data_IF_708748145449
#
_entry.id   IF_708748145449
#
_cell.length_a   1.000
_cell.length_b   1.000
_cell.length_c   1.000
_cell.angle_alpha   90.00
_cell.angle_beta   90.00
_cell.angle_gamma   90.00
#
_symmetry.space_group_name_H-M   'P 1'
#
loop_
_entity.id
_entity.type
_entity.pdbx_description
1 polymer ?
#
# COMPACT_ATOMS: atom_id res chain seq x y z
N UNK A 1 -29.57 -0.08 -5.51
CA UNK A 1 -29.22 1.50 -5.42
C UNK A 1 -28.55 1.67 -7.28
N UNK A 2 -28.90 2.68 -7.97
CA UNK A 2 -28.37 2.88 -9.33
C UNK A 2 -27.05 4.19 -9.40
N UNK A 3 -26.07 4.00 -9.42
CA UNK A 3 -25.08 4.54 -9.72
C UNK A 3 -25.31 5.92 -10.92
N UNK A 4 -25.43 6.80 -10.24
CA UNK A 4 -24.99 8.26 -11.44
C UNK A 4 -23.92 8.28 -12.40
N UNK A 5 -23.67 7.17 -13.54
CA UNK A 5 -22.87 6.95 -14.67
C UNK A 5 -21.93 8.61 -14.87
N UNK A 6 -22.73 9.59 -15.09
CA UNK A 6 -22.36 10.90 -15.21
C UNK A 6 -21.32 11.23 -14.41
N UNK A 7 -21.70 11.57 -12.91
CA UNK A 7 -21.00 11.74 -12.07
C UNK A 7 -19.70 10.44 -11.62
N UNK A 8 -19.68 9.25 -12.13
CA UNK A 8 -18.95 8.53 -11.15
C UNK A 8 -17.51 8.75 -12.87
N UNK A 9 -18.14 8.47 -13.84
CA UNK A 9 -16.96 9.00 -14.80
C UNK A 9 -15.86 9.72 -14.92
N UNK A 10 -16.81 11.08 -14.48
CA UNK A 10 -16.42 12.36 -14.03
C UNK A 10 -14.99 11.89 -12.83
N UNK A 11 -15.82 11.83 -11.91
CA UNK A 11 -14.82 11.14 -10.33
C UNK A 11 -13.31 10.54 -10.68
N UNK A 12 -14.07 9.67 -12.06
CA UNK A 12 -12.51 8.51 -12.28
C UNK A 12 -11.51 9.44 -13.78
N UNK A 13 -11.83 10.35 -14.05
CA UNK A 13 -11.45 11.14 -14.92
C UNK A 13 -10.09 11.97 -13.94
N UNK A 14 -11.11 12.84 -12.96
CA UNK A 14 -10.35 13.53 -12.02
C UNK A 14 -9.04 12.80 -11.14
N UNK A 15 -9.48 11.19 -10.71
CA UNK A 15 -8.51 10.50 -9.74
C UNK A 15 -7.55 10.11 -10.42
N UNK A 16 -7.95 9.95 -12.06
CA UNK A 16 -6.92 9.32 -12.51
C UNK A 16 -6.18 10.39 -13.04
N UNK A 17 -6.36 11.53 -12.95
CA UNK A 17 -5.56 12.48 -13.37
C UNK A 17 -4.07 13.27 -12.03
N UNK A 18 -4.86 13.00 -11.24
CA UNK A 18 -4.39 13.33 -9.67
C UNK A 18 -3.38 12.33 -9.75
N UNK A 19 -3.49 10.80 -9.80
CA UNK A 19 -2.46 9.53 -9.30
C UNK A 19 -1.37 9.96 -10.25
N UNK A 20 -1.49 10.73 -11.46
CA UNK A 20 0.03 11.27 -12.04
C UNK A 20 0.53 12.68 -11.14
N UNK A 21 -0.35 13.22 -10.97
CA UNK A 21 0.04 14.74 -9.94
C UNK A 21 0.57 14.14 -8.89
N UNK A 22 -0.01 13.09 -8.12
CA UNK A 22 0.58 12.67 -7.00
C UNK A 22 2.04 11.82 -7.11
N UNK A 23 1.97 11.23 -8.41
CA UNK A 23 3.54 10.33 -8.94
C UNK A 23 4.61 11.69 -9.04
N UNK A 24 4.33 12.59 -9.63
CA UNK A 24 5.33 13.91 -9.97
C UNK A 24 5.80 14.34 -8.63
N UNK A 25 4.92 14.34 -7.68
CA UNK A 25 5.61 15.31 -6.43
C UNK A 25 5.84 14.38 -5.45
N UNK A 26 6.09 12.71 -6.08
CA UNK A 26 6.12 12.25 -4.83
C UNK A 26 5.59 11.31 -3.84
N UNK A 27 4.27 11.71 -3.61
CA UNK A 27 3.33 11.82 -2.54
C UNK A 27 2.73 9.87 -2.81
N UNK A 28 2.91 9.54 -4.20
CA UNK A 28 2.39 8.37 -4.64
C UNK A 28 3.74 7.23 -4.27
N UNK A 29 3.53 5.88 -4.12
CA UNK A 29 4.31 5.08 -3.47
C UNK A 29 4.15 4.22 -4.88
N UNK A 30 5.46 4.72 -5.42
CA UNK A 30 6.49 4.25 -7.01
C UNK A 30 5.89 2.35 -7.40
N UNK A 31 5.75 1.80 -6.44
CA UNK A 31 5.68 -0.02 -6.72
C UNK A 31 4.14 0.04 -6.34
N UNK A 32 3.29 0.66 -6.56
CA UNK A 32 2.27 0.63 -5.90
C UNK A 32 1.54 0.93 -7.58
N UNK A 33 1.98 1.84 -8.60
CA UNK A 33 1.58 2.24 -9.94
C UNK A 33 1.28 1.24 -10.71
N UNK A 34 1.73 0.35 -10.95
CA UNK A 34 1.39 -1.08 -11.68
C UNK A 34 0.38 -1.31 -11.36
N UNK A 35 -0.29 -1.92 -10.04
CA UNK A 35 -1.46 -1.95 -9.50
C UNK A 35 -2.48 -0.85 -9.75
N UNK A 36 -2.36 0.45 -9.63
CA UNK A 36 -3.27 1.47 -9.75
C UNK A 36 -3.59 1.51 -11.30
N UNK A 37 -2.82 1.21 -11.78
CA UNK A 37 -2.65 1.80 -13.41
C UNK A 37 -3.71 0.49 -14.05
N UNK A 38 -2.90 -0.53 -13.59
CA UNK A 38 -4.02 -2.28 -14.02
C UNK A 38 -5.80 -2.01 -13.22
N UNK A 39 -5.98 -1.69 -12.15
CA UNK A 39 -7.02 -1.40 -12.00
C UNK A 39 -7.97 -0.46 -12.82
N UNK A 40 -7.37 0.66 -12.99
CA UNK A 40 -8.12 2.04 -14.04
C UNK A 40 -8.41 1.49 -15.51
N UNK A 41 -7.53 0.82 -15.82
CA UNK A 41 -7.75 0.15 -17.08
C UNK A 41 -8.93 -0.44 -17.58
N UNK A 42 -9.61 -0.81 -16.01
CA UNK A 42 -11.15 -0.90 -16.38
C UNK A 42 -11.91 -0.35 -16.49
N UNK A 43 -12.58 -0.04 -17.58
CA UNK A 43 -13.80 0.70 -17.47
C UNK A 43 -14.40 1.24 -16.50
N UNK A 44 -14.91 0.20 -15.50
CA UNK A 44 -15.64 -0.05 -14.43
C UNK A 44 -14.92 0.16 -13.21
N UNK A 45 -14.09 0.79 -13.19
CA UNK A 45 -13.12 0.18 -11.70
C UNK A 45 -12.45 1.80 -11.67
N UNK A 46 -12.03 2.45 -10.70
CA UNK A 46 -11.53 3.48 -10.57
C UNK A 46 -10.45 3.78 -9.21
N UNK A 47 -9.24 3.89 -9.37
CA UNK A 47 -8.68 3.51 -7.91
C UNK A 47 -9.00 4.76 -7.13
N UNK A 48 -8.72 4.85 -5.74
CA UNK A 48 -8.58 6.07 -4.61
C UNK A 48 -7.23 5.81 -3.75
N UNK A 49 -7.03 6.68 -2.64
CA UNK A 49 -5.98 6.79 -1.66
C UNK A 49 -5.75 5.49 -1.45
N UNK A 50 -4.49 4.93 -1.64
CA UNK A 50 -4.11 3.84 -1.68
C UNK A 50 -2.09 3.38 -1.02
N UNK A 51 -2.05 2.90 -0.55
CA UNK A 51 -0.81 2.88 -0.22
C UNK A 51 -0.02 1.25 -0.32
N UNK A 52 1.39 0.93 -0.51
CA UNK A 52 1.80 -0.06 -0.83
C UNK A 52 2.48 -1.27 -0.02
N UNK A 53 1.76 -0.48 1.64
CA UNK A 53 2.20 -1.01 3.03
C UNK A 53 3.73 -0.09 3.24
N UNK A 54 3.70 0.20 4.85
CA UNK A 54 4.39 1.22 5.45
C UNK A 54 5.28 0.67 6.56
N UNK A 55 6.07 1.22 7.04
CA UNK A 55 6.50 1.17 9.16
C UNK A 55 6.42 3.07 8.92
N UNK A 56 5.91 2.67 10.59
CA UNK A 56 5.73 3.93 10.67
C UNK A 56 5.60 4.01 12.39
N UNK A 57 6.45 4.80 13.03
CA UNK A 57 6.74 5.20 14.31
C UNK A 57 5.71 5.82 14.64
N UNK A 58 4.93 5.99 15.78
CA UNK A 58 4.10 7.17 16.13
C UNK A 58 4.36 7.51 17.70
N UNK A 59 3.98 8.33 18.30
CA UNK A 59 3.89 9.16 19.41
C UNK A 59 2.27 8.66 19.86
N UNK A 60 1.47 8.23 20.39
CA UNK A 60 0.01 8.37 20.37
C UNK A 60 -0.05 7.59 21.74
N UNK A 61 -1.33 7.88 22.50
CA UNK A 61 -1.64 7.06 23.34
C UNK A 61 -2.17 5.55 23.25
N UNK A 62 -2.58 5.13 22.06
CA UNK A 62 -2.50 3.79 21.89
C UNK A 62 -2.34 3.55 20.05
N UNK A 63 -1.51 2.24 19.60
CA UNK A 63 -1.13 2.25 18.57
C UNK A 63 -2.45 2.81 16.85
N UNK A 64 -3.70 2.68 17.23
CA UNK A 64 -4.70 2.77 16.60
C UNK A 64 -5.46 4.05 16.68
N UNK A 65 -4.88 4.98 17.34
CA UNK A 65 -5.16 5.97 17.58
C UNK A 65 -5.12 7.19 16.91
N UNK A 66 -5.99 7.83 16.01
CA UNK A 66 -5.94 9.07 15.45
C UNK A 66 -5.63 10.19 16.00
N UNK A 67 -6.47 10.56 16.72
CA UNK A 67 -6.48 11.94 17.57
C UNK A 67 -5.44 12.09 18.38
N UNK A 68 -4.75 13.04 18.69
CA UNK A 68 -3.58 13.16 19.07
C UNK A 68 -2.20 12.38 18.80
N UNK A 69 -2.35 12.00 17.49
CA UNK A 69 -1.01 11.33 17.22
C UNK A 69 -0.30 11.71 16.11
N UNK A 70 1.36 11.86 17.06
CA UNK A 70 2.28 12.27 16.45
C UNK A 70 2.77 11.54 15.28
N UNK A 71 3.03 11.23 14.05
CA UNK A 71 3.76 10.27 13.52
C UNK A 71 5.72 10.96 13.17
N UNK A 72 6.26 10.08 14.25
CA UNK A 72 7.46 10.59 14.03
C UNK A 72 8.67 9.73 13.07
N UNK A 73 8.10 9.04 12.21
CA UNK A 73 8.71 8.43 11.67
C UNK A 73 7.96 7.75 10.35
N UNK A 74 7.78 7.61 9.19
CA UNK A 74 7.16 7.07 8.30
C UNK A 74 8.34 6.67 6.77
N UNK A 75 8.14 5.21 6.66
CA UNK A 75 8.76 4.63 5.55
C UNK A 75 8.08 3.73 5.19
N UNK A 76 8.37 3.64 3.04
CA UNK A 76 7.56 2.20 2.23
C UNK A 76 8.63 1.57 2.16
N UNK A 77 9.66 1.26 2.63
CA UNK A 77 11.11 0.48 2.63
C UNK A 77 11.53 0.71 4.00
N UNK A 78 11.89 -0.65 4.18
CA UNK A 78 13.17 -1.09 5.29
C UNK A 78 13.86 0.37 6.32
N UNK A 79 14.02 -0.40 7.43
CA UNK A 79 14.37 0.84 8.40
C UNK A 79 15.82 -0.01 8.83
N UNK A 80 16.54 0.83 9.35
CA UNK A 80 17.60 1.01 9.98
C UNK A 80 17.31 1.06 11.43
N UNK A 81 18.16 -0.01 12.21
CA UNK A 81 18.08 -0.20 14.04
C UNK A 81 18.29 1.85 14.43
N UNK A 82 19.61 2.01 13.87
CA UNK A 82 19.88 3.30 14.26
C UNK A 82 19.11 4.27 13.79
N UNK A 83 17.74 4.64 13.27
CA UNK A 83 16.73 5.40 12.56
C UNK A 83 16.00 5.01 13.83
N UNK A 84 15.35 3.83 14.81
CA UNK A 84 14.48 3.92 15.62
C UNK A 84 15.38 4.07 17.39
N UNK A 85 16.22 3.57 17.17
CA UNK A 85 17.49 4.47 18.17
C UNK A 85 17.57 5.51 18.64
N UNK A 86 18.07 6.72 17.45
CA UNK A 86 17.64 8.00 17.47
C UNK A 86 16.42 8.54 17.90
N UNK A 87 15.30 7.73 17.96
CA UNK A 87 13.85 8.44 18.70
C UNK A 87 13.94 8.08 19.41
N UNK A 88 14.31 6.96 20.09
CA UNK A 88 14.06 6.37 21.72
C UNK A 88 14.85 7.21 22.64
N UNK A 89 16.03 7.95 22.14
CA UNK A 89 16.61 9.71 23.03
C UNK A 89 16.01 10.87 23.07
N UNK A 90 14.90 10.51 21.89
CA UNK A 90 14.53 12.22 21.92
C UNK A 90 13.42 12.28 23.15
N UNK A 91 12.66 13.37 23.76
CA UNK A 91 11.44 13.78 24.53
C UNK A 91 10.40 12.73 24.17
N UNK A 92 9.74 12.00 24.69
CA UNK A 92 8.42 10.87 24.17
C UNK A 92 7.09 12.06 24.96
N UNK A 93 6.25 11.96 24.36
CA UNK A 93 4.99 12.88 24.72
C UNK A 93 4.56 12.09 25.40
N UNK A 94 4.13 10.70 24.90
CA UNK A 94 2.88 9.48 25.13
C UNK A 94 3.56 8.14 25.19
N UNK A 95 3.54 7.37 24.19
CA UNK A 95 3.72 6.81 23.91
C UNK A 95 4.54 6.20 22.34
N UNK A 96 5.47 5.37 22.48
CA UNK A 96 6.34 5.47 20.77
C UNK A 96 5.75 4.15 20.26
N UNK A 97 5.26 3.90 19.42
CA UNK A 97 4.28 2.78 18.98
C UNK A 97 5.24 2.17 17.60
N UNK A 98 6.14 1.12 17.29
CA UNK A 98 6.34 0.08 16.05
C UNK A 98 5.13 0.20 15.46
N UNK A 99 4.97 0.60 14.33
CA UNK A 99 4.12 -0.43 13.78
C UNK A 99 4.03 -0.65 12.19
N UNK A 100 3.91 -1.66 11.39
CA UNK A 100 4.33 -1.94 10.29
C UNK A 100 3.11 -2.55 9.77
N UNK A 101 2.55 -2.26 8.77
CA UNK A 101 1.55 -2.38 7.67
C UNK A 101 1.32 -2.98 5.94
N UNK A 102 0.93 -4.71 5.70
CA UNK A 102 0.93 -4.51 4.40
C UNK A 102 0.50 -3.69 3.43
N UNK A 103 -0.26 -3.93 2.19
CA UNK A 103 -1.23 -2.86 1.12
C UNK A 103 -2.36 -2.75 1.82
N UNK A 104 -2.72 -1.37 1.53
CA UNK A 104 -4.34 -1.46 1.26
C UNK A 104 -4.49 -0.83 0.07
N UNK A 105 -5.09 -1.01 -0.45
CA UNK A 105 -5.93 -0.33 -1.76
C UNK A 105 -7.31 -0.14 -1.83
N UNK A 106 -7.68 1.29 -1.85
CA UNK A 106 -8.75 1.58 -2.10
C UNK A 106 -9.22 2.44 -3.61
N UNK A 107 -10.70 1.44 -3.83
CA UNK A 107 -11.30 1.12 -4.97
C UNK A 107 -12.45 1.76 -5.47
N UNK A 108 -13.08 2.52 -6.37
CA UNK A 108 -14.45 2.35 -6.37
C UNK A 108 -14.95 1.49 -7.88
N UNK A 109 -15.94 1.20 -7.79
CA UNK A 109 -16.57 0.01 -8.85
C UNK A 109 -18.18 0.58 -9.58
N UNK A 110 -18.90 0.56 -10.37
CA UNK A 110 -19.94 0.98 -10.89
C UNK A 110 -21.05 0.74 -10.79
N UNK A 111 -20.70 -0.89 -10.19
CA UNK A 111 -21.68 -1.44 -9.59
C UNK A 111 -21.23 -2.41 -8.59
N UNK A 112 -22.03 -3.20 -7.80
CA UNK A 112 -22.11 -4.76 -6.94
C UNK A 112 -21.57 -5.47 -7.58
N UNK A 113 -21.87 -5.56 -9.02
CA UNK A 113 -21.35 -7.00 -10.11
C UNK A 113 -20.30 -6.84 -10.08
N UNK A 114 -19.19 -5.68 -10.53
CA UNK A 114 -17.72 -5.30 -10.86
C UNK A 114 -17.31 -5.59 -9.48
N UNK A 115 -17.57 -4.66 -8.27
CA UNK A 115 -17.36 -5.22 -6.84
C UNK A 115 -17.29 -6.64 -6.41
N UNK A 116 -17.63 -7.33 -6.30
CA UNK A 116 -17.78 -8.55 -5.92
C UNK A 116 -16.78 -9.32 -7.08
N UNK A 117 -17.09 -9.03 -8.09
CA UNK A 117 -15.96 -9.20 -9.09
C UNK A 117 -14.49 -9.26 -8.76
N UNK A 118 -14.22 -7.95 -8.05
CA UNK A 118 -12.73 -7.48 -7.77
C UNK A 118 -12.19 -7.95 -6.32
N UNK A 119 -13.21 -8.24 -5.74
CA UNK A 119 -13.14 -9.13 -4.61
C UNK A 119 -12.58 -10.52 -4.64
N UNK A 120 -13.32 -11.06 -5.56
CA UNK A 120 -12.76 -12.17 -5.93
C UNK A 120 -11.75 -12.59 -6.51
N UNK A 121 -11.33 -11.36 -6.82
CA UNK A 121 -9.93 -11.59 -8.10
C UNK A 121 -8.84 -11.22 -6.69
N UNK A 122 -8.98 -10.41 -5.59
CA UNK A 122 -8.25 -9.80 -4.81
C UNK A 122 -7.97 -10.93 -3.48
N UNK A 123 -9.36 -12.10 -3.56
CA UNK A 123 -8.67 -13.12 -2.92
C UNK A 123 -8.16 -14.16 -3.69
N UNK A 124 -8.01 -14.20 -4.55
CA UNK A 124 -6.97 -15.06 -5.38
C UNK A 124 -5.81 -14.61 -5.38
N UNK A 125 -5.68 -13.25 -4.86
CA UNK A 125 -4.19 -12.99 -4.45
C UNK A 125 -3.80 -12.69 -2.90
N UNK A 126 -5.02 -13.73 -2.14
CA UNK A 126 -4.38 -13.46 -0.91
C UNK A 126 -5.12 -12.20 0.50
N UNK A 127 -5.67 -11.18 -0.33
CA UNK A 127 -6.28 -9.81 0.46
C UNK A 127 -8.03 -10.30 0.71
N UNK A 128 -8.06 -12.00 1.84
CA UNK A 128 -8.95 -12.24 2.25
C UNK A 128 -9.56 -11.50 3.42
N UNK A 129 -9.33 -10.06 4.04
CA UNK A 129 -10.17 -9.40 4.72
C UNK A 129 -10.48 -8.59 3.77
N UNK A 130 -11.28 -8.08 2.84
CA UNK A 130 -10.94 -7.12 1.83
C UNK A 130 -12.76 -7.09 1.72
N UNK A 131 -13.37 -6.12 1.15
CA UNK A 131 -14.74 -5.74 1.86
C UNK A 131 -15.30 -4.46 0.80
N UNK A 132 -16.83 -4.40 1.00
CA UNK A 132 -17.62 -3.09 0.67
C UNK A 132 -17.46 -2.43 1.75
N UNK A 133 -16.86 -0.90 1.50
CA UNK A 133 -17.21 -0.39 2.84
C UNK A 133 -18.51 0.91 2.60
N UNK A 134 -18.73 1.17 1.23
CA UNK A 134 -19.83 2.04 1.07
C UNK A 134 -20.46 2.00 -0.39
N UNK A 135 -21.42 2.28 -0.31
CA UNK A 135 -22.46 2.59 -1.52
C UNK A 135 -22.73 3.93 -1.66
N UNK A 136 -21.94 4.63 -2.68
CA UNK A 136 -22.80 6.33 -2.63
C UNK A 136 -23.32 6.36 -4.49
N UNK A 137 -24.04 7.02 -4.46
CA UNK A 137 -24.77 7.52 -5.68
C UNK A 137 -24.13 7.88 -7.04
N UNK A 138 -23.09 8.72 -6.05
CA UNK A 138 -22.29 9.43 -7.56
C UNK A 138 -20.94 8.94 -7.83
N UNK A 139 -20.18 8.54 -6.08
CA UNK A 139 -19.09 7.98 -5.99
C UNK A 139 -19.03 6.51 -6.36
N UNK A 140 -19.72 5.80 -6.90
CA UNK A 140 -20.37 3.87 -6.89
C UNK A 140 -19.79 3.55 -5.75
N UNK A 141 -19.48 2.30 -5.91
CA UNK A 141 -19.42 1.27 -4.60
C UNK A 141 -17.77 1.06 -4.21
N UNK A 142 -17.69 1.81 -2.97
CA UNK A 142 -16.24 1.58 -2.23
C UNK A 142 -16.03 0.57 -1.87
N UNK A 143 -14.85 -0.08 -2.63
CA UNK A 143 -14.08 -1.28 -1.96
C UNK A 143 -12.37 -1.26 -1.33
N UNK A 144 -12.59 -1.67 -0.27
CA UNK A 144 -11.21 -1.81 0.33
C UNK A 144 -10.56 -2.89 -0.48
N UNK A 145 -9.66 -3.01 -0.45
CA UNK A 145 -8.70 -4.44 -0.30
C UNK A 145 -7.52 -4.62 0.33
N UNK A 146 -7.14 -5.36 1.38
CA UNK A 146 -6.68 -5.52 2.19
C UNK A 146 -6.32 -6.68 2.90
N UNK A 147 -4.89 -6.98 3.40
CA UNK A 147 -4.50 -8.26 3.75
C UNK A 147 -4.85 -8.22 5.56
N UNK A 148 -4.61 -9.36 5.83
CA UNK A 148 -4.07 -9.19 7.47
C UNK A 148 -3.02 -8.65 8.06
N UNK A 149 -1.78 -8.37 6.89
CA UNK A 149 -0.48 -8.27 7.14
C UNK A 149 -0.19 -6.93 8.15
N UNK A 150 -0.22 -7.20 9.47
CA UNK A 150 0.46 -6.35 10.41
C UNK A 150 0.91 -6.32 11.60
N UNK A 151 1.66 -5.24 12.14
CA UNK A 151 2.55 -5.48 13.19
C UNK A 151 2.62 -4.64 14.03
N UNK A 152 2.42 -4.75 15.05
CA UNK A 152 2.60 -3.37 16.30
C UNK A 152 2.38 -3.94 17.65
N UNK A 153 3.72 -2.86 17.87
CA UNK A 153 4.65 -2.85 19.32
C UNK A 153 4.74 -1.62 19.68
N UNK A 154 4.94 -2.13 21.45
CA UNK A 154 4.95 -1.00 21.99
C UNK A 154 6.60 -0.72 21.70
N UNK A 155 7.46 0.65 21.91
CA UNK A 155 9.01 0.32 22.06
C UNK A 155 9.50 1.73 23.29
N UNK A 156 8.60 2.67 23.84
CA UNK A 156 8.72 3.03 25.07
C UNK A 156 7.76 4.34 25.04
N UNK A 157 7.69 4.54 26.46
CA UNK A 157 7.37 5.49 27.41
C UNK A 157 7.78 6.27 28.14
N UNK A 158 7.81 7.30 28.87
CA UNK A 158 7.99 8.38 29.60
C UNK A 158 8.88 7.71 30.83
N UNK A 159 10.05 7.57 31.18
CA UNK A 159 10.72 6.77 32.21
C UNK A 159 10.94 5.40 31.74
N UNK A 160 10.38 4.90 30.77
CA UNK A 160 10.70 3.24 30.49
C UNK A 160 10.64 3.15 28.95
N UNK A 161 12.00 2.69 28.32
CA UNK A 161 11.92 2.57 26.61
C UNK A 161 12.69 1.04 26.68
N UNK A 162 12.22 0.15 25.95
CA UNK A 162 13.69 -0.94 25.40
C UNK A 162 14.58 -0.17 24.94
N UNK A 163 15.44 -1.65 24.73
CA UNK A 163 16.65 -1.14 24.70
C UNK A 163 17.39 -2.32 23.91
N UNK A 164 18.81 -1.85 23.20
CA UNK A 164 19.21 -2.39 22.55
C UNK A 164 18.87 -3.40 21.62
N UNK A 165 19.26 -5.13 21.55
CA UNK A 165 18.82 -6.32 21.20
C UNK A 165 17.25 -6.01 20.83
N UNK A 166 16.56 -5.74 21.89
CA UNK A 166 15.27 -6.02 21.79
C UNK A 166 14.47 -5.24 20.23
N UNK A 167 14.83 -3.77 20.76
CA UNK A 167 14.91 -2.82 19.54
C UNK A 167 14.70 -3.38 18.28
N UNK A 168 16.23 -3.84 18.46
CA UNK A 168 16.99 -4.66 16.67
C UNK A 168 16.07 -5.53 16.49
N UNK A 169 15.46 -6.48 17.29
CA UNK A 169 14.72 -7.51 16.99
C UNK A 169 13.14 -7.28 16.52
N UNK A 170 12.79 -6.37 16.94
CA UNK A 170 11.72 -5.71 16.82
C UNK A 170 11.60 -5.13 15.61
N UNK A 171 12.59 -4.15 15.22
CA UNK A 171 12.86 -3.23 14.17
C UNK A 171 13.06 -4.54 12.95
N UNK A 172 13.99 -5.41 13.29
CA UNK A 172 13.72 -6.53 11.76
C UNK A 172 12.33 -7.26 11.93
N UNK A 173 11.69 -7.20 12.71
CA UNK A 173 10.42 -8.31 12.62
C UNK A 173 9.21 -7.33 11.74
N UNK A 174 9.66 -6.07 12.06
CA UNK A 174 8.90 -4.97 11.35
C UNK A 174 8.87 -4.83 9.70
N UNK A 175 10.11 -5.23 9.41
CA UNK A 175 10.99 -4.97 8.17
C UNK A 175 10.20 -6.14 7.11
N UNK A 176 10.33 -7.48 8.00
CA UNK A 176 10.35 -8.55 7.85
C UNK A 176 8.47 -8.41 6.92
N UNK A 177 7.98 -8.05 8.19
CA UNK A 177 6.43 -7.51 7.58
C UNK A 177 6.30 -6.86 6.43
N UNK A 178 6.78 -5.75 6.12
CA UNK A 178 6.89 -4.83 5.10
C UNK A 178 7.29 -5.47 4.15
N UNK A 179 8.15 -6.45 4.13
CA UNK A 179 8.70 -7.10 3.00
C UNK A 179 7.94 -8.24 2.26
N UNK A 180 7.25 -8.82 3.08
CA UNK A 180 5.59 -9.78 2.97
C UNK A 180 4.57 -8.84 2.25
N UNK A 181 4.48 -7.94 2.81
CA UNK A 181 3.30 -6.51 2.72
C UNK A 181 3.88 -6.95 0.77
N UNK A 182 4.93 -6.12 0.45
CA UNK A 182 6.01 -5.91 -1.24
C UNK A 182 5.48 -7.23 -1.57
N UNK A 183 5.66 -8.16 -1.33
CA UNK A 183 5.31 -9.41 -1.59
C UNK A 183 3.87 -10.05 -2.42
N UNK A 184 2.97 -9.67 -1.02
CA UNK A 184 1.36 -9.41 -1.28
C UNK A 184 1.03 -8.39 -2.78
N UNK A 185 1.51 -7.30 -2.36
CA UNK A 185 1.21 -6.51 -3.08
C UNK A 185 2.10 -6.95 -4.68
N UNK A 186 2.71 -7.46 -5.14
CA UNK A 186 3.47 -8.24 -6.47
C UNK A 186 2.34 -8.92 -6.62
N UNK A 187 1.74 -10.05 -5.93
CA UNK A 187 1.08 -11.51 -5.82
C UNK A 187 -0.27 -10.93 -6.64
N UNK A 188 -0.84 -9.69 -5.77
CA UNK A 188 -2.16 -9.32 -6.28
C UNK A 188 -2.33 -8.32 -7.97
N UNK A 189 -0.94 -7.46 -8.32
CA UNK A 189 -0.59 -7.63 -9.50
C UNK A 189 -0.70 -9.17 -10.65
N UNK A 190 0.41 -9.80 -10.08
CA UNK A 190 0.31 -10.92 -11.08
C UNK A 190 -0.95 -11.70 -11.23
N UNK A 191 -1.41 -11.52 -10.26
CA UNK A 191 -3.14 -12.23 -10.32
C UNK A 191 -3.98 -11.17 -11.16
N UNK A 192 -4.46 -10.03 -10.60
CA UNK A 192 -5.29 -8.98 -11.64
C UNK A 192 -5.01 -9.23 -12.71
N UNK A 193 -3.78 -8.84 -13.51
CA UNK A 193 -3.46 -9.03 -14.50
C UNK A 193 -3.87 -9.85 -15.93
N UNK A 194 -4.84 -11.52 -14.87
CA UNK A 194 -5.03 -12.41 -15.64
C UNK A 194 -6.60 -11.98 -15.80
N UNK A 195 -7.25 -11.00 -14.89
CA UNK A 195 -8.82 -10.85 -15.12
C UNK A 195 -8.90 -9.63 -15.42
N UNK A 196 -8.30 -8.66 -15.28
CA UNK A 196 -7.93 -7.45 -15.92
C UNK A 196 -7.55 -6.91 -17.08
N UNK A 197 -7.80 -5.56 -17.81
CA UNK A 197 -9.41 -5.39 -17.57
C UNK A 197 -10.37 -6.01 -18.27
N UNK A 198 -11.36 -5.55 -17.95
CA UNK A 198 -12.55 -6.51 -18.61
C UNK A 198 -13.05 -6.02 -19.73
N UNK A 199 -13.07 -4.82 -19.70
CA UNK A 199 -13.40 -3.90 -20.54
C UNK A 199 -12.56 -2.35 -20.84
N UNK A 200 -11.81 -2.42 -21.78
CA UNK A 200 -10.72 -1.28 -21.67
C UNK A 200 -11.33 -0.20 -21.67
N UNK A 201 -10.73 0.92 -20.88
CA UNK A 201 -10.81 2.42 -20.83
C UNK A 201 -10.22 2.92 -22.14
N UNK A 202 -10.90 2.91 -23.29
CA UNK A 202 -9.22 3.60 -23.91
C UNK A 202 -9.06 5.08 -23.83
N UNK A 203 -9.64 5.95 -22.97
CA UNK A 203 -8.79 6.99 -22.70
C UNK A 203 -8.02 6.62 -22.07
N UNK A 204 -7.94 5.97 -20.90
CA UNK A 204 -6.91 5.42 -19.59
C UNK A 204 -5.67 4.58 -20.61
N UNK A 205 -5.98 4.21 -21.40
CA UNK A 205 -5.08 2.84 -22.43
C UNK A 205 -4.53 3.94 -23.09
N UNK A 206 -4.66 4.99 -23.82
CA UNK A 206 -4.30 6.09 -24.41
C UNK A 206 -3.25 6.67 -23.64
N UNK A 207 -3.58 7.22 -22.69
CA UNK A 207 -2.54 7.53 -21.60
C UNK A 207 -1.36 6.87 -21.47
N UNK A 208 -1.64 5.78 -21.30
CA UNK A 208 -0.58 5.16 -20.64
C UNK A 208 0.48 4.99 -21.67
N UNK A 209 -0.02 4.24 -23.30
CA UNK A 209 0.73 3.83 -23.90
C UNK A 209 1.48 5.39 -24.72
N UNK A 210 1.00 6.29 -24.49
CA UNK A 210 1.76 7.87 -24.61
C UNK A 210 2.47 7.73 -23.70
N UNK A 211 3.09 7.45 -22.65
CA UNK A 211 3.72 7.47 -21.49
C UNK A 211 5.11 6.45 -21.38
N UNK A 212 5.08 5.65 -22.18
CA UNK A 212 6.02 4.84 -22.92
C UNK A 212 6.69 4.19 -21.59
N UNK A 213 7.45 2.75 -21.24
CA UNK A 213 8.10 2.23 -20.37
C UNK A 213 7.73 2.48 -18.63
N UNK A 214 7.29 3.06 -18.55
CA UNK A 214 6.91 3.60 -16.85
C UNK A 214 6.30 2.16 -16.09
N UNK A 215 5.79 1.42 -16.87
CA UNK A 215 4.41 -0.09 -16.75
C UNK A 215 5.35 -0.96 -17.23
N UNK A 216 6.61 -1.00 -17.76
CA UNK A 216 7.10 -2.16 -18.04
C UNK A 216 7.50 -3.47 -16.75
N UNK A 217 7.85 -2.78 -15.27
CA UNK A 217 8.17 -3.09 -14.45
C UNK A 217 6.84 -3.66 -13.78
N UNK A 218 7.04 -4.22 -12.45
CA UNK A 218 6.19 -4.98 -11.52
C UNK A 218 6.61 -3.97 -10.38
N UNK A 219 5.63 -4.45 -9.41
CA UNK A 219 5.93 -3.71 -8.28
C UNK A 219 6.81 -4.42 -7.45
N UNK A 220 7.39 -5.81 -7.80
CA UNK A 220 8.35 -6.13 -6.69
C UNK A 220 10.03 -5.35 -7.71
N UNK A 221 9.82 -5.19 -8.95
CA UNK A 221 10.58 -4.86 -9.90
C UNK A 221 11.05 -3.60 -9.13
N UNK A 222 10.20 -2.90 -8.83
CA UNK A 222 10.13 -1.45 -8.42
C UNK A 222 10.37 -0.95 -7.67
N UNK A 223 10.01 -2.11 -6.50
CA UNK A 223 10.97 -2.35 -5.30
C UNK A 223 11.95 -2.77 -4.85
N UNK A 224 12.64 -3.38 -5.64
CA UNK A 224 13.66 -3.60 -5.72
C UNK A 224 14.87 -2.73 -6.18
N UNK A 225 14.62 -1.97 -6.89
CA UNK A 225 15.26 -0.52 -7.77
C UNK A 225 15.69 0.45 -6.62
N UNK A 226 14.37 0.68 -5.98
CA UNK A 226 14.45 1.30 -4.51
C UNK A 226 14.82 1.59 -3.56
N UNK A 227 15.20 -0.08 -3.43
CA UNK A 227 16.53 -0.86 -2.53
C UNK A 227 17.54 -0.43 -2.89
N UNK A 228 17.88 -0.90 -4.10
CA UNK A 228 19.42 -0.74 -4.94
C UNK A 228 19.72 0.58 -4.50
N UNK A 229 19.16 1.70 -4.68
CA UNK A 229 19.16 3.40 -4.46
C UNK A 229 19.47 3.36 -3.57
N UNK A 230 18.89 2.80 -2.58
CA UNK A 230 19.12 3.57 -1.32
C UNK A 230 19.97 2.29 -0.32
N UNK A 231 21.30 1.80 -1.12
CA UNK A 231 22.23 0.56 -0.66
C UNK A 231 21.61 -0.36 0.39
N UNK A 232 20.41 -0.93 0.21
CA UNK A 232 19.97 -1.62 1.46
C UNK A 232 19.88 -2.95 0.57
N UNK A 233 21.16 -3.33 0.07
CA UNK A 233 21.02 -4.78 -0.18
C UNK A 233 21.27 -5.77 0.55
N UNK A 234 21.01 -5.78 2.10
CA UNK A 234 20.68 -7.01 2.29
C UNK A 234 18.98 -7.42 2.79
N UNK A 235 18.35 -6.37 2.39
CA UNK A 235 17.32 -6.41 2.86
C UNK A 235 16.62 -6.95 1.00
N UNK A 236 17.12 -6.57 0.14
CA UNK A 236 17.21 -7.72 -1.56
C UNK A 236 17.15 -8.91 -1.09
N UNK A 237 18.26 -9.56 -0.14
CA UNK A 237 18.08 -10.64 -0.08
C UNK A 237 17.30 -11.52 0.88
N UNK A 238 16.87 -10.61 1.77
CA UNK A 238 15.58 -10.96 2.63
C UNK A 238 14.40 -11.05 1.81
N UNK A 239 14.25 -10.06 0.68
CA UNK A 239 12.73 -10.45 0.29
C UNK A 239 12.76 -11.64 -0.90
N UNK A 240 13.77 -11.80 -1.34
CA UNK A 240 13.92 -12.89 -2.27
C UNK A 240 14.13 -14.68 -1.67
N UNK A 241 14.76 -14.15 0.02
CA UNK A 241 14.21 -15.21 0.78
C UNK A 241 12.94 -15.75 1.32
N UNK A 242 12.58 -14.29 1.15
CA UNK A 242 10.82 -14.40 1.57
C UNK A 242 9.78 -14.91 0.39
N UNK A 243 10.13 -14.25 -0.56
CA UNK A 243 9.57 -14.98 -2.55
C UNK A 243 9.76 -16.47 -2.28
N UNK A 244 11.23 -17.02 -2.04
CA UNK A 244 11.12 -18.42 -2.30
C UNK A 244 10.67 -19.30 -0.95
N UNK A 245 10.66 -19.08 -0.54
CA UNK A 245 9.35 -19.59 0.79
C UNK A 245 8.13 -19.78 1.07
N UNK A 246 7.54 -19.15 -0.34
CA UNK A 246 5.98 -18.80 -1.21
C UNK A 246 5.78 -19.44 -1.87
N UNK A 247 6.96 -19.82 -2.52
CA UNK A 247 6.12 -21.50 -3.66
C UNK A 247 5.48 -22.23 -3.52
#
# INVERSE_FOLDING_TARGET
LVVDSKSWYKFKRQLWSRLWEDLEIGYLDKDLLPVLVLFNLDRDIYTLSSCSGRIVVSDSKYPWSREESNIVLKKHVPLDYSEVDALLKKPIVRRLWLNATGPIIHLSTRDLRTAAYVLKVARLAGYKHSGVLSVNRHKGVIVELTTGVRFSTFLAEAGNALEGDDVRKLVEKANEILLYGKLVLNRLYEVARRYLPRVVDEEVERHVKARGGLLDKTPAEIFVDMMRRLNQFNYIEAYKRIAAGLG
#
